data_IF_226612848420
#
_entry.id   IF_226612848420
#
_cell.length_a   1.000
_cell.length_b   1.000
_cell.length_c   1.000
_cell.angle_alpha   90.00
_cell.angle_beta   90.00
_cell.angle_gamma   90.00
#
_symmetry.space_group_name_H-M   'P 1'
#
loop_
_entity.id
_entity.type
_entity.pdbx_description
1 polymer ?
2 non-polymer ?
3 non-polymer ?
4 water ?
#
# COMPACT_ATOMS: atom_id res chain seq x y z
N UNK A 6 -30.63 14.18 12.39
CA UNK A 6 -29.33 13.68 12.79
C UNK A 6 -29.47 12.44 13.66
N UNK A 7 -28.40 11.66 13.72
CA UNK A 7 -28.41 10.40 14.47
C UNK A 7 -28.43 10.72 15.96
N UNK A 8 -29.41 10.15 16.66
CA UNK A 8 -29.69 10.53 18.04
C UNK A 8 -28.83 9.81 19.08
N UNK A 9 -28.48 8.56 18.81
CA UNK A 9 -27.79 7.73 19.80
C UNK A 9 -26.38 7.39 19.36
N UNK A 10 -25.42 7.47 20.28
CA UNK A 10 -24.03 7.19 19.91
C UNK A 10 -23.85 5.79 19.30
N UNK A 11 -24.62 4.82 19.75
CA UNK A 11 -24.40 3.46 19.29
C UNK A 11 -24.79 3.29 17.83
N UNK A 12 -25.50 4.29 17.28
CA UNK A 12 -25.92 4.27 15.89
C UNK A 12 -25.04 5.08 14.95
N UNK A 13 -24.02 5.74 15.52
CA UNK A 13 -23.16 6.60 14.72
C UNK A 13 -22.13 5.79 13.91
N UNK A 14 -21.70 6.35 12.77
CA UNK A 14 -20.73 5.62 11.97
C UNK A 14 -19.41 5.40 12.67
N UNK A 15 -18.85 4.22 12.41
CA UNK A 15 -17.58 3.79 12.96
C UNK A 15 -16.78 3.16 11.84
N UNK A 16 -15.69 3.82 11.46
CA UNK A 16 -14.81 3.29 10.42
C UNK A 16 -13.45 2.88 11.00
N UNK A 17 -13.23 1.58 11.12
CA UNK A 17 -11.93 1.08 11.47
C UNK A 17 -11.07 1.27 10.22
N UNK A 18 -9.79 1.56 10.38
CA UNK A 18 -8.92 1.72 9.22
C UNK A 18 -7.49 1.34 9.53
N UNK A 19 -6.85 0.84 8.47
CA UNK A 19 -5.42 0.51 8.41
C UNK A 19 -4.96 -0.71 9.20
N UNK A 20 -5.54 -0.93 10.38
CA UNK A 20 -5.38 -2.16 11.15
C UNK A 20 -6.77 -2.77 11.33
N UNK A 21 -6.93 -3.96 10.76
CA UNK A 21 -8.25 -4.56 10.62
C UNK A 21 -8.61 -5.33 11.89
N UNK A 22 -9.82 -5.12 12.43
CA UNK A 22 -10.26 -5.92 13.59
C UNK A 22 -10.16 -7.41 13.31
N UNK A 23 -9.42 -8.11 14.16
CA UNK A 23 -9.06 -9.49 13.87
C UNK A 23 -8.30 -10.09 15.03
N UNK A 24 -8.24 -11.42 15.07
CA UNK A 24 -7.35 -12.06 16.01
C UNK A 24 -5.89 -11.87 15.60
N UNK A 25 -5.03 -11.39 16.53
CA UNK A 25 -3.65 -11.06 16.12
C UNK A 25 -2.83 -12.28 15.71
N UNK A 26 -3.23 -13.46 16.15
CA UNK A 26 -2.48 -14.67 15.82
C UNK A 26 -2.89 -15.25 14.47
N UNK A 27 -4.20 -15.42 14.28
CA UNK A 27 -4.72 -16.13 13.12
C UNK A 27 -5.14 -15.23 11.96
N UNK A 28 -5.36 -13.96 12.24
CA UNK A 28 -5.83 -13.02 11.23
C UNK A 28 -7.34 -13.11 10.96
N UNK A 29 -8.03 -14.02 11.65
CA UNK A 29 -9.49 -14.15 11.48
C UNK A 29 -10.17 -12.82 11.82
N UNK A 30 -10.96 -12.31 10.88
CA UNK A 30 -11.60 -11.01 11.06
C UNK A 30 -12.60 -11.07 12.21
N UNK A 31 -12.60 -10.01 13.03
CA UNK A 31 -13.48 -9.88 14.18
C UNK A 31 -14.81 -9.34 13.71
N UNK A 32 -15.73 -10.23 13.39
CA UNK A 32 -17.02 -9.82 12.89
C UNK A 32 -17.92 -9.28 13.99
N UNK A 33 -17.63 -9.60 15.27
CA UNK A 33 -18.41 -8.97 16.35
C UNK A 33 -18.18 -7.47 16.28
N UNK A 34 -16.93 -7.06 16.10
CA UNK A 34 -16.59 -5.65 15.98
C UNK A 34 -17.17 -5.07 14.70
N UNK A 35 -16.98 -5.78 13.58
CA UNK A 35 -17.48 -5.26 12.32
C UNK A 35 -18.99 -5.09 12.32
N UNK A 36 -19.70 -5.95 13.06
CA UNK A 36 -21.17 -5.88 13.10
C UNK A 36 -21.72 -5.02 14.24
N UNK A 37 -20.88 -4.14 14.78
CA UNK A 37 -21.31 -3.19 15.80
C UNK A 37 -22.62 -2.52 15.44
N UNK A 38 -22.67 -1.97 14.24
CA UNK A 38 -23.92 -1.48 13.66
C UNK A 38 -23.79 -1.55 12.14
N UNK A 39 -24.82 -1.19 11.38
CA UNK A 39 -24.67 -1.27 9.92
C UNK A 39 -24.09 -0.01 9.31
N UNK A 40 -23.51 0.82 10.17
CA UNK A 40 -22.75 1.98 9.74
C UNK A 40 -21.31 1.78 10.14
N UNK A 41 -20.92 0.52 10.31
CA UNK A 41 -19.55 0.15 10.66
C UNK A 41 -18.85 -0.48 9.47
N UNK A 42 -17.64 -0.02 9.17
CA UNK A 42 -16.88 -0.48 8.02
C UNK A 42 -15.40 -0.51 8.36
N UNK A 43 -14.61 -1.13 7.48
CA UNK A 43 -13.16 -1.10 7.56
C UNK A 43 -12.62 -0.56 6.24
N UNK A 44 -11.59 0.28 6.31
CA UNK A 44 -10.88 0.74 5.12
C UNK A 44 -9.41 0.35 5.20
N UNK A 45 -8.95 -0.37 4.19
CA UNK A 45 -7.57 -0.80 4.10
C UNK A 45 -7.16 -0.90 2.64
N UNK A 46 -6.28 -1.83 2.34
CA UNK A 46 -5.87 -2.08 0.97
C UNK A 46 -5.65 -3.57 0.73
N UNK A 47 -5.57 -3.92 -0.55
CA UNK A 47 -5.55 -5.29 -1.05
C UNK A 47 -4.18 -5.92 -0.86
N UNK A 48 -3.72 -5.98 0.39
CA UNK A 48 -2.30 -6.25 0.68
C UNK A 48 -1.82 -7.61 0.19
N UNK A 49 -2.68 -8.63 0.24
CA UNK A 49 -2.23 -9.97 -0.13
C UNK A 49 -1.89 -10.09 -1.61
N UNK A 50 -2.36 -9.13 -2.40
CA UNK A 50 -2.15 -9.13 -3.83
C UNK A 50 -1.01 -8.22 -4.28
N UNK A 51 -0.31 -7.60 -3.34
CA UNK A 51 0.74 -6.65 -3.66
C UNK A 51 1.86 -7.24 -4.49
N UNK A 52 2.28 -8.46 -4.15
CA UNK A 52 3.31 -9.11 -4.92
C UNK A 52 2.85 -9.42 -6.33
N UNK A 53 1.57 -9.80 -6.47
CA UNK A 53 1.02 -10.03 -7.81
C UNK A 53 1.10 -8.78 -8.67
N UNK A 54 0.84 -7.63 -8.06
CA UNK A 54 0.87 -6.36 -8.78
C UNK A 54 2.30 -6.01 -9.17
N UNK A 55 3.26 -6.24 -8.27
CA UNK A 55 4.64 -5.99 -8.62
C UNK A 55 5.06 -6.91 -9.79
N UNK A 56 4.66 -8.17 -9.71
CA UNK A 56 4.97 -9.10 -10.79
C UNK A 56 4.39 -8.69 -12.12
N UNK A 57 3.14 -8.24 -12.09
CA UNK A 57 2.43 -7.85 -13.28
C UNK A 57 3.10 -6.62 -13.89
N UNK A 58 3.53 -5.70 -13.05
CA UNK A 58 4.23 -4.50 -13.52
C UNK A 58 5.45 -4.91 -14.33
N UNK A 59 6.21 -5.85 -13.81
CA UNK A 59 7.41 -6.32 -14.48
C UNK A 59 7.07 -7.07 -15.79
N UNK A 60 6.05 -7.93 -15.75
CA UNK A 60 5.65 -8.62 -16.98
C UNK A 60 5.16 -7.66 -18.05
N UNK A 61 4.41 -6.65 -17.65
CA UNK A 61 3.91 -5.69 -18.62
C UNK A 61 5.07 -4.90 -19.21
N UNK A 62 6.06 -4.56 -18.37
CA UNK A 62 7.24 -3.86 -18.87
C UNK A 62 7.95 -4.72 -19.91
N UNK A 63 8.16 -5.98 -19.59
CA UNK A 63 8.86 -6.88 -20.52
C UNK A 63 8.07 -7.06 -21.82
N UNK A 64 6.77 -7.20 -21.70
CA UNK A 64 5.93 -7.43 -22.88
C UNK A 64 6.01 -6.29 -23.90
N UNK A 65 6.15 -5.05 -23.40
CA UNK A 65 6.23 -3.88 -24.26
C UNK A 65 7.65 -3.53 -24.68
N UNK A 66 8.63 -4.20 -24.08
CA UNK A 66 10.02 -3.94 -24.35
C UNK A 66 10.50 -4.61 -25.64
N UNK A 67 11.64 -4.14 -26.11
CA UNK A 67 12.32 -4.68 -27.28
C UNK A 67 13.40 -5.66 -26.85
N UNK A 68 13.98 -6.38 -27.81
CA UNK A 68 15.01 -7.36 -27.52
C UNK A 68 16.29 -6.79 -26.96
N UNK A 69 16.45 -5.46 -27.04
CA UNK A 69 17.60 -4.85 -26.41
C UNK A 69 17.57 -4.99 -24.86
N UNK A 70 16.42 -5.35 -24.29
CA UNK A 70 16.39 -5.67 -22.86
C UNK A 70 17.28 -6.87 -22.56
N UNK A 71 17.39 -7.77 -23.52
CA UNK A 71 18.30 -8.91 -23.41
C UNK A 71 19.69 -8.45 -23.80
N UNK A 72 20.44 -7.93 -22.82
CA UNK A 72 21.65 -7.16 -23.11
C UNK A 72 22.74 -7.97 -23.83
N UNK A 73 22.87 -9.25 -23.48
CA UNK A 73 23.91 -10.10 -24.06
C UNK A 73 23.37 -10.98 -25.19
N UNK A 74 22.10 -10.83 -25.51
CA UNK A 74 21.50 -11.54 -26.63
C UNK A 74 21.49 -13.04 -26.50
N UNK A 75 21.48 -13.57 -25.27
CA UNK A 75 21.52 -15.03 -25.08
C UNK A 75 20.15 -15.71 -25.01
N UNK A 76 19.08 -14.93 -25.18
CA UNK A 76 17.73 -15.48 -25.16
C UNK A 76 17.23 -15.76 -23.76
N UNK A 77 17.95 -15.23 -22.77
CA UNK A 77 17.57 -15.36 -21.36
C UNK A 77 17.46 -13.97 -20.79
N UNK A 78 16.38 -13.71 -20.07
CA UNK A 78 16.29 -12.50 -19.29
C UNK A 78 16.83 -12.82 -17.90
N UNK A 79 18.01 -12.31 -17.57
CA UNK A 79 18.64 -12.57 -16.28
C UNK A 79 18.27 -11.46 -15.31
N UNK A 80 17.93 -11.80 -14.08
CA UNK A 80 17.70 -10.78 -13.07
C UNK A 80 18.38 -11.09 -11.77
N UNK A 81 18.62 -10.04 -11.01
CA UNK A 81 19.08 -10.15 -9.63
C UNK A 81 17.99 -9.59 -8.75
N UNK A 82 17.85 -10.15 -7.56
CA UNK A 82 16.76 -9.87 -6.64
C UNK A 82 17.27 -9.49 -5.24
N UNK A 83 16.87 -8.30 -4.78
CA UNK A 83 17.16 -7.84 -3.43
C UNK A 83 16.00 -8.24 -2.53
N UNK A 84 16.29 -9.10 -1.56
CA UNK A 84 15.31 -9.60 -0.62
C UNK A 84 15.47 -8.82 0.66
N UNK A 85 14.34 -8.44 1.24
CA UNK A 85 14.33 -7.66 2.47
C UNK A 85 14.48 -8.57 3.67
N UNK A 86 13.79 -8.25 4.75
CA UNK A 86 13.83 -9.12 5.93
C UNK A 86 13.20 -10.47 5.59
N UNK A 87 13.99 -11.56 5.61
CA UNK A 87 13.49 -12.87 5.16
C UNK A 87 12.35 -13.42 6.02
N UNK A 88 12.30 -12.98 7.27
CA UNK A 88 11.24 -13.43 8.16
C UNK A 88 9.94 -12.65 8.01
N UNK A 89 9.96 -11.56 7.23
CA UNK A 89 8.82 -10.67 7.20
C UNK A 89 7.89 -11.03 6.05
N UNK A 90 6.60 -11.07 6.34
CA UNK A 90 5.62 -11.46 5.36
C UNK A 90 5.68 -10.58 4.11
N UNK A 91 5.99 -9.30 4.25
CA UNK A 91 6.07 -8.45 3.06
C UNK A 91 7.16 -8.93 2.09
N UNK A 92 8.29 -9.37 2.63
CA UNK A 92 9.38 -9.88 1.82
C UNK A 92 8.95 -11.17 1.12
N UNK A 93 8.23 -12.02 1.85
CA UNK A 93 7.76 -13.29 1.31
C UNK A 93 6.77 -13.08 0.18
N UNK A 94 5.82 -12.17 0.40
CA UNK A 94 4.76 -11.90 -0.56
C UNK A 94 5.32 -11.32 -1.85
N UNK A 95 6.22 -10.35 -1.71
CA UNK A 95 6.77 -9.70 -2.91
C UNK A 95 7.71 -10.63 -3.69
N UNK A 96 8.51 -11.42 -2.99
CA UNK A 96 9.36 -12.40 -3.64
C UNK A 96 8.52 -13.43 -4.37
N UNK A 97 7.51 -13.95 -3.70
CA UNK A 97 6.63 -14.92 -4.35
C UNK A 97 5.94 -14.32 -5.56
N UNK A 98 5.52 -13.07 -5.43
CA UNK A 98 4.82 -12.42 -6.52
C UNK A 98 5.66 -12.33 -7.79
N UNK A 99 6.89 -11.86 -7.67
CA UNK A 99 7.71 -11.69 -8.85
C UNK A 99 8.20 -13.04 -9.38
N UNK A 100 8.50 -13.98 -8.50
CA UNK A 100 8.95 -15.29 -8.96
C UNK A 100 7.83 -16.05 -9.66
N UNK A 101 6.61 -16.00 -9.12
CA UNK A 101 5.50 -16.62 -9.83
C UNK A 101 5.26 -15.93 -11.18
N UNK A 102 5.35 -14.60 -11.22
CA UNK A 102 5.07 -13.89 -12.47
C UNK A 102 6.06 -14.29 -13.54
N UNK A 103 7.31 -14.44 -13.17
CA UNK A 103 8.39 -14.75 -14.11
C UNK A 103 8.60 -16.24 -14.32
N UNK A 104 7.87 -17.07 -13.58
CA UNK A 104 7.98 -18.51 -13.76
C UNK A 104 9.17 -19.15 -13.07
N UNK A 105 9.81 -18.42 -12.16
CA UNK A 105 11.00 -18.92 -11.47
C UNK A 105 10.68 -19.47 -10.07
N UNK A 106 9.41 -19.45 -9.69
CA UNK A 106 8.97 -19.92 -8.37
C UNK A 106 9.07 -21.43 -8.22
N UNK A 107 9.66 -21.86 -7.10
CA UNK A 107 9.76 -23.27 -6.77
C UNK A 107 8.92 -23.68 -5.56
N UNK A 108 8.22 -22.72 -4.95
CA UNK A 108 7.52 -22.98 -3.71
C UNK A 108 8.13 -22.26 -2.50
N UNK A 109 9.30 -21.66 -2.69
CA UNK A 109 10.04 -21.00 -1.61
C UNK A 109 10.36 -19.55 -1.93
N UNK A 110 10.15 -18.69 -0.95
CA UNK A 110 10.54 -17.29 -1.06
C UNK A 110 11.96 -17.03 -0.56
N UNK A 111 12.67 -18.09 -0.22
CA UNK A 111 14.02 -17.93 0.35
C UNK A 111 15.02 -17.48 -0.71
N UNK A 112 16.08 -16.78 -0.27
CA UNK A 112 17.22 -16.55 -1.15
C UNK A 112 17.71 -17.88 -1.72
N UNK A 113 18.11 -17.85 -2.99
CA UNK A 113 18.76 -18.99 -3.59
C UNK A 113 17.83 -20.08 -4.09
N UNK A 114 16.52 -19.89 -3.96
CA UNK A 114 15.55 -20.87 -4.43
C UNK A 114 14.79 -20.35 -5.62
N UNK A 115 15.19 -20.82 -6.80
CA UNK A 115 14.56 -20.41 -8.04
C UNK A 115 14.82 -21.47 -9.10
N UNK A 116 13.91 -21.56 -10.06
CA UNK A 116 14.08 -22.40 -11.23
C UNK A 116 14.04 -21.52 -12.47
N UNK A 117 14.29 -22.12 -13.62
CA UNK A 117 14.23 -21.40 -14.87
C UNK A 117 12.78 -21.06 -15.19
N UNK A 118 12.56 -19.80 -15.53
CA UNK A 118 11.25 -19.29 -15.85
C UNK A 118 11.10 -18.94 -17.32
N UNK A 119 10.12 -18.11 -17.63
CA UNK A 119 9.79 -17.77 -19.02
C UNK A 119 9.02 -16.47 -19.02
N UNK A 120 9.20 -15.66 -20.06
CA UNK A 120 8.41 -14.45 -20.22
C UNK A 120 8.45 -14.05 -21.68
N UNK A 121 7.46 -13.27 -22.06
CA UNK A 121 7.40 -12.70 -23.40
C UNK A 121 8.01 -11.31 -23.38
N UNK A 122 8.95 -11.09 -24.29
CA UNK A 122 9.58 -9.79 -24.46
C UNK A 122 9.43 -9.42 -25.93
N UNK A 123 8.72 -8.33 -26.19
CA UNK A 123 8.56 -7.86 -27.55
C UNK A 123 8.05 -8.93 -28.51
N UNK A 124 7.07 -9.71 -28.06
CA UNK A 124 6.44 -10.71 -28.90
C UNK A 124 7.22 -11.99 -29.13
N UNK A 125 8.26 -12.21 -28.36
CA UNK A 125 9.05 -13.43 -28.45
C UNK A 125 9.20 -14.03 -27.07
N UNK A 126 9.25 -15.37 -27.00
CA UNK A 126 9.40 -16.05 -25.72
C UNK A 126 10.87 -16.16 -25.33
N UNK A 127 11.16 -15.82 -24.07
CA UNK A 127 12.50 -15.88 -23.50
C UNK A 127 12.49 -16.75 -22.28
N UNK A 128 13.62 -17.39 -22.00
CA UNK A 128 13.82 -18.02 -20.71
C UNK A 128 14.10 -16.90 -19.69
N UNK A 129 13.84 -17.16 -18.42
CA UNK A 129 14.16 -16.20 -17.36
C UNK A 129 14.99 -16.90 -16.32
N UNK A 130 16.08 -16.27 -15.89
CA UNK A 130 16.93 -16.84 -14.86
C UNK A 130 17.16 -15.83 -13.74
N UNK A 131 16.91 -16.27 -12.52
CA UNK A 131 17.30 -15.51 -11.33
C UNK A 131 18.78 -15.81 -11.09
N UNK A 132 19.62 -14.88 -11.49
CA UNK A 132 21.04 -15.05 -11.39
C UNK A 132 21.42 -15.19 -9.90
N UNK A 133 20.86 -14.30 -9.07
CA UNK A 133 20.98 -14.42 -7.62
C UNK A 133 19.87 -13.63 -6.96
N UNK A 134 19.30 -14.21 -5.90
CA UNK A 134 18.41 -13.48 -5.00
C UNK A 134 19.02 -13.57 -3.64
N UNK A 135 19.19 -12.42 -2.98
CA UNK A 135 20.00 -12.35 -1.77
C UNK A 135 19.36 -11.41 -0.79
N UNK A 136 19.33 -11.79 0.50
CA UNK A 136 18.89 -10.87 1.54
C UNK A 136 19.95 -9.82 1.80
N UNK A 137 19.54 -8.57 1.90
CA UNK A 137 20.45 -7.46 2.10
C UNK A 137 20.53 -7.12 3.57
N UNK A 138 21.44 -7.78 4.26
CA UNK A 138 21.56 -7.63 5.70
C UNK A 138 22.80 -6.79 6.00
N UNK A 139 22.66 -5.86 6.92
CA UNK A 139 23.79 -5.05 7.31
C UNK A 139 24.73 -5.88 8.15
N UNK A 140 25.97 -5.41 8.31
CA UNK A 140 26.94 -6.07 9.17
C UNK A 140 26.57 -5.92 10.65
N UNK A 141 25.50 -5.18 10.93
CA UNK A 141 24.95 -5.06 12.28
C UNK A 141 23.71 -5.94 12.45
N UNK A 142 23.37 -6.70 11.42
CA UNK A 142 22.22 -7.58 11.45
C UNK A 142 20.92 -6.94 10.98
N UNK A 143 20.96 -5.66 10.65
CA UNK A 143 19.78 -4.94 10.18
C UNK A 143 19.31 -5.51 8.84
N UNK A 144 18.01 -5.44 8.60
CA UNK A 144 17.41 -6.05 7.42
C UNK A 144 17.09 -4.99 6.36
N UNK A 145 16.93 -5.44 5.12
CA UNK A 145 16.73 -4.56 3.97
C UNK A 145 17.66 -3.37 4.02
N UNK A 146 18.94 -3.67 4.17
CA UNK A 146 19.96 -2.65 4.40
C UNK A 146 20.41 -1.98 3.09
N UNK A 147 20.33 -0.65 3.07
CA UNK A 147 20.62 0.16 1.89
C UNK A 147 22.06 0.03 1.42
N UNK A 148 23.00 0.12 2.35
CA UNK A 148 24.40 0.00 2.00
C UNK A 148 24.75 -1.39 1.48
N UNK A 149 24.15 -2.43 2.06
CA UNK A 149 24.38 -3.79 1.58
C UNK A 149 23.86 -3.93 0.16
N UNK A 150 22.73 -3.30 -0.15
CA UNK A 150 22.23 -3.32 -1.52
C UNK A 150 23.21 -2.63 -2.50
N UNK A 151 23.77 -1.50 -2.11
CA UNK A 151 24.73 -0.80 -2.96
C UNK A 151 25.93 -1.70 -3.20
N UNK A 152 26.46 -2.31 -2.14
CA UNK A 152 27.63 -3.17 -2.27
C UNK A 152 27.30 -4.40 -3.14
N UNK A 153 26.13 -4.99 -2.91
CA UNK A 153 25.73 -6.17 -3.67
C UNK A 153 25.56 -5.83 -5.13
N UNK A 154 24.96 -4.70 -5.42
CA UNK A 154 24.80 -4.31 -6.81
C UNK A 154 26.15 -4.18 -7.50
N UNK A 155 27.09 -3.51 -6.84
CA UNK A 155 28.41 -3.37 -7.45
C UNK A 155 29.06 -4.73 -7.71
N UNK A 156 28.94 -5.63 -6.75
CA UNK A 156 29.51 -6.97 -6.88
C UNK A 156 28.83 -7.79 -7.95
N UNK A 157 27.52 -7.61 -8.08
CA UNK A 157 26.76 -8.30 -9.11
C UNK A 157 27.17 -7.86 -10.52
N UNK A 158 27.38 -6.57 -10.73
CA UNK A 158 27.88 -6.09 -12.03
C UNK A 158 29.23 -6.74 -12.32
N UNK A 159 30.10 -6.78 -11.30
CA UNK A 159 31.40 -7.41 -11.47
C UNK A 159 31.30 -8.90 -11.79
N UNK A 160 30.37 -9.60 -11.12
CA UNK A 160 30.28 -11.05 -11.23
C UNK A 160 29.50 -11.50 -12.47
N UNK A 161 28.33 -10.92 -12.69
CA UNK A 161 27.43 -11.34 -13.76
C UNK A 161 27.52 -10.48 -15.00
N UNK A 162 28.06 -9.28 -14.86
CA UNK A 162 28.24 -8.37 -15.99
C UNK A 162 26.97 -8.27 -16.83
N UNK A 163 27.07 -8.37 -18.16
CA UNK A 163 25.88 -8.13 -18.97
C UNK A 163 24.91 -9.31 -19.08
N UNK A 164 25.02 -10.28 -18.18
CA UNK A 164 23.91 -11.22 -17.99
C UNK A 164 22.73 -10.57 -17.25
N UNK A 165 22.99 -9.47 -16.54
CA UNK A 165 21.92 -8.83 -15.77
C UNK A 165 21.07 -7.99 -16.70
N UNK A 166 19.80 -8.40 -16.88
CA UNK A 166 18.87 -7.66 -17.71
C UNK A 166 17.90 -6.78 -16.91
N UNK A 167 17.69 -7.11 -15.65
CA UNK A 167 16.97 -6.23 -14.75
C UNK A 167 17.24 -6.55 -13.32
N UNK A 168 16.97 -5.55 -12.47
CA UNK A 168 17.10 -5.66 -11.03
C UNK A 168 15.70 -5.56 -10.45
N UNK A 169 15.41 -6.45 -9.50
CA UNK A 169 14.14 -6.47 -8.83
C UNK A 169 14.40 -6.40 -7.34
N UNK A 170 13.60 -5.61 -6.64
CA UNK A 170 13.77 -5.45 -5.20
C UNK A 170 12.45 -5.54 -4.45
N UNK A 171 12.49 -6.17 -3.27
CA UNK A 171 11.34 -6.19 -2.38
C UNK A 171 10.93 -4.80 -1.91
N UNK A 172 11.84 -3.82 -1.97
CA UNK A 172 11.46 -2.45 -1.63
C UNK A 172 12.26 -1.34 -2.28
N UNK A 173 11.75 -0.12 -2.12
CA UNK A 173 12.37 1.05 -2.71
C UNK A 173 13.72 1.35 -2.09
N UNK A 174 13.86 1.18 -0.78
CA UNK A 174 15.12 1.50 -0.13
C UNK A 174 16.27 0.76 -0.75
N UNK A 175 16.08 -0.53 -0.99
CA UNK A 175 17.15 -1.32 -1.57
C UNK A 175 17.36 -0.98 -3.03
N UNK A 176 16.30 -0.69 -3.76
CA UNK A 176 16.43 -0.37 -5.18
C UNK A 176 17.20 0.96 -5.34
N UNK A 177 16.88 1.94 -4.49
CA UNK A 177 17.61 3.20 -4.52
C UNK A 177 19.07 2.95 -4.13
N UNK A 178 19.30 2.02 -3.22
CA UNK A 178 20.66 1.63 -2.88
C UNK A 178 21.42 1.04 -4.08
N UNK A 179 20.75 0.15 -4.81
CA UNK A 179 21.38 -0.36 -6.03
C UNK A 179 21.79 0.76 -6.99
N UNK A 180 20.92 1.75 -7.14
CA UNK A 180 21.17 2.88 -8.04
C UNK A 180 22.34 3.76 -7.61
N UNK A 181 22.80 3.62 -6.38
CA UNK A 181 24.00 4.29 -5.90
C UNK A 181 25.31 3.59 -6.23
N UNK A 182 25.25 2.37 -6.75
CA UNK A 182 26.48 1.68 -7.14
C UNK A 182 27.25 2.50 -8.17
N UNK A 183 28.56 2.62 -8.00
CA UNK A 183 29.35 3.48 -8.87
C UNK A 183 29.42 2.93 -10.30
N UNK A 184 29.11 1.64 -10.45
CA UNK A 184 29.12 0.95 -11.73
C UNK A 184 27.73 0.51 -12.18
N UNK A 185 26.69 1.21 -11.74
CA UNK A 185 25.33 0.89 -12.18
C UNK A 185 25.25 1.04 -13.71
N UNK A 186 24.91 -0.03 -14.44
CA UNK A 186 24.90 0.10 -15.91
C UNK A 186 23.84 1.07 -16.39
N UNK A 187 24.23 1.98 -17.28
CA UNK A 187 23.33 3.06 -17.64
C UNK A 187 22.05 2.53 -18.24
N UNK A 188 20.93 2.95 -17.67
CA UNK A 188 19.62 2.58 -18.15
C UNK A 188 19.10 1.22 -17.75
N UNK A 189 19.87 0.45 -16.98
CA UNK A 189 19.46 -0.90 -16.62
C UNK A 189 18.13 -0.86 -15.87
N UNK A 190 17.10 -1.59 -16.33
CA UNK A 190 15.80 -1.54 -15.65
C UNK A 190 15.88 -2.05 -14.21
N UNK A 191 15.14 -1.40 -13.33
CA UNK A 191 15.10 -1.75 -11.92
C UNK A 191 13.73 -1.43 -11.33
N UNK A 192 13.22 -2.33 -10.49
CA UNK A 192 11.89 -2.19 -9.92
C UNK A 192 11.94 -2.33 -8.41
N UNK A 193 11.23 -1.42 -7.75
CA UNK A 193 11.07 -1.48 -6.31
C UNK A 193 9.62 -1.67 -5.88
N UNK A 194 9.34 -1.24 -4.64
CA UNK A 194 8.05 -1.41 -4.02
C UNK A 194 8.00 -0.45 -2.82
N UNK A 195 6.90 0.32 -2.73
CA UNK A 195 6.47 1.17 -1.60
C UNK A 195 6.02 2.54 -2.08
N UNK A 196 6.56 3.00 -3.22
CA UNK A 196 6.27 4.32 -3.77
C UNK A 196 6.70 5.42 -2.79
N UNK A 197 7.85 5.24 -2.18
CA UNK A 197 8.48 6.31 -1.39
C UNK A 197 8.74 7.55 -2.25
N UNK A 198 8.80 8.73 -1.61
CA UNK A 198 8.95 9.97 -2.36
C UNK A 198 10.17 9.96 -3.28
N UNK A 199 11.31 9.55 -2.76
CA UNK A 199 12.53 9.57 -3.56
C UNK A 199 12.45 8.59 -4.73
N UNK A 200 11.79 7.46 -4.50
CA UNK A 200 11.61 6.45 -5.53
C UNK A 200 10.73 6.96 -6.68
N UNK A 201 9.63 7.63 -6.33
CA UNK A 201 8.75 8.15 -7.36
C UNK A 201 9.46 9.24 -8.15
N UNK A 202 10.20 10.10 -7.47
CA UNK A 202 11.04 11.09 -8.15
C UNK A 202 11.98 10.42 -9.16
N UNK A 203 12.60 9.32 -8.75
CA UNK A 203 13.50 8.56 -9.60
C UNK A 203 12.78 7.98 -10.84
N UNK A 204 11.56 7.50 -10.65
CA UNK A 204 10.75 7.06 -11.77
C UNK A 204 10.52 8.22 -12.76
N UNK A 205 10.24 9.40 -12.23
CA UNK A 205 10.05 10.57 -13.08
C UNK A 205 11.29 10.93 -13.89
N UNK A 206 12.45 10.65 -13.33
CA UNK A 206 13.73 10.88 -14.02
C UNK A 206 14.14 9.77 -14.99
N UNK A 207 13.36 8.70 -15.07
CA UNK A 207 13.68 7.59 -15.94
C UNK A 207 14.78 6.71 -15.41
N UNK A 208 14.98 6.75 -14.09
CA UNK A 208 16.02 5.95 -13.47
C UNK A 208 15.39 4.69 -12.89
N UNK A 209 14.77 4.78 -11.71
CA UNK A 209 13.97 3.65 -11.25
C UNK A 209 12.88 3.40 -12.29
N UNK A 210 12.64 2.13 -12.66
CA UNK A 210 11.71 1.86 -13.74
C UNK A 210 10.27 1.80 -13.24
N UNK A 211 10.09 1.33 -12.02
CA UNK A 211 8.76 1.24 -11.46
C UNK A 211 8.78 0.92 -9.98
N UNK A 212 7.66 1.20 -9.33
CA UNK A 212 7.45 0.84 -7.93
C UNK A 212 5.96 0.59 -7.74
N UNK A 213 5.52 0.37 -6.51
CA UNK A 213 4.15 -0.03 -6.22
C UNK A 213 3.64 0.73 -5.01
N UNK A 214 2.44 1.27 -5.15
CA UNK A 214 1.79 2.06 -4.09
C UNK A 214 0.58 1.34 -3.51
N UNK A 215 0.37 1.53 -2.20
CA UNK A 215 -0.84 1.06 -1.54
C UNK A 215 -2.00 2.04 -1.61
N UNK A 216 -1.80 3.15 -2.30
CA UNK A 216 -2.87 4.12 -2.51
C UNK A 216 -3.40 4.69 -1.19
N UNK A 217 -2.48 5.27 -0.42
CA UNK A 217 -2.87 5.87 0.85
C UNK A 217 -3.91 6.98 0.63
N UNK A 218 -3.81 7.75 -0.46
CA UNK A 218 -4.77 8.82 -0.67
C UNK A 218 -6.17 8.24 -0.88
N UNK A 219 -6.30 7.17 -1.67
CA UNK A 219 -7.61 6.53 -1.84
C UNK A 219 -8.19 6.05 -0.49
N UNK A 220 -7.34 5.49 0.35
CA UNK A 220 -7.79 5.00 1.66
C UNK A 220 -8.29 6.16 2.51
N UNK A 221 -7.51 7.25 2.55
CA UNK A 221 -7.91 8.43 3.32
C UNK A 221 -9.24 8.99 2.82
N UNK A 222 -9.37 9.15 1.50
CA UNK A 222 -10.65 9.61 0.97
C UNK A 222 -11.78 8.65 1.35
N UNK A 223 -11.56 7.34 1.23
CA UNK A 223 -12.61 6.38 1.52
C UNK A 223 -13.12 6.48 2.96
N UNK A 224 -12.22 6.60 3.91
CA UNK A 224 -12.64 6.78 5.31
C UNK A 224 -13.62 7.95 5.42
N UNK A 225 -13.22 9.09 4.85
CA UNK A 225 -14.03 10.29 4.96
C UNK A 225 -15.31 10.22 4.13
N UNK A 226 -15.21 9.59 2.96
CA UNK A 226 -16.34 9.51 2.04
C UNK A 226 -17.41 8.56 2.57
N UNK A 227 -16.99 7.44 3.13
CA UNK A 227 -17.95 6.54 3.78
C UNK A 227 -18.76 7.30 4.83
N UNK A 228 -18.07 8.08 5.65
CA UNK A 228 -18.69 8.86 6.69
C UNK A 228 -19.61 9.94 6.10
N UNK A 229 -19.13 10.64 5.09
CA UNK A 229 -19.94 11.64 4.39
C UNK A 229 -21.23 11.01 3.88
N UNK A 230 -21.10 9.88 3.21
CA UNK A 230 -22.26 9.19 2.65
C UNK A 230 -23.27 8.81 3.73
N UNK A 231 -22.79 8.20 4.78
CA UNK A 231 -23.66 7.75 5.88
C UNK A 231 -24.34 8.93 6.58
N UNK A 232 -23.58 9.98 6.86
CA UNK A 232 -24.16 11.11 7.61
C UNK A 232 -25.15 11.89 6.76
N UNK A 233 -25.03 11.80 5.44
CA UNK A 233 -25.99 12.40 4.54
C UNK A 233 -27.20 11.53 4.23
N UNK A 234 -27.23 10.33 4.81
CA UNK A 234 -28.39 9.48 4.72
C UNK A 234 -28.33 8.36 3.69
N UNK A 235 -27.19 8.16 3.05
CA UNK A 235 -27.04 6.96 2.21
C UNK A 235 -27.04 5.70 3.10
N UNK A 236 -27.53 4.60 2.56
CA UNK A 236 -27.49 3.32 3.26
C UNK A 236 -27.44 2.20 2.22
N UNK A 237 -26.61 1.19 2.47
CA UNK A 237 -26.46 0.12 1.51
C UNK A 237 -25.44 0.42 0.43
N UNK A 238 -25.76 0.09 -0.83
CA UNK A 238 -24.77 0.15 -1.90
C UNK A 238 -24.16 1.54 -2.07
N UNK A 239 -24.99 2.56 -1.96
CA UNK A 239 -24.50 3.93 -2.18
C UNK A 239 -23.36 4.27 -1.23
N UNK A 240 -23.41 3.73 -0.01
CA UNK A 240 -22.41 4.07 0.99
C UNK A 240 -21.00 3.71 0.52
N UNK A 241 -20.86 2.53 -0.09
CA UNK A 241 -19.52 2.05 -0.44
C UNK A 241 -19.16 2.31 -1.90
N UNK A 242 -20.11 2.81 -2.67
CA UNK A 242 -19.89 3.12 -4.09
C UNK A 242 -19.79 4.62 -4.39
N UNK A 243 -20.69 5.42 -3.86
CA UNK A 243 -20.73 6.85 -4.20
C UNK A 243 -19.49 7.58 -3.73
N UNK A 244 -18.80 8.20 -4.68
CA UNK A 244 -17.55 8.86 -4.39
C UNK A 244 -16.34 7.95 -4.32
N UNK A 245 -16.58 6.66 -4.48
CA UNK A 245 -15.55 5.65 -4.25
C UNK A 245 -15.25 4.93 -5.55
N UNK A 246 -16.26 4.31 -6.15
CA UNK A 246 -16.09 3.65 -7.45
C UNK A 246 -16.92 4.30 -8.56
N UNK A 247 -17.62 5.37 -8.22
CA UNK A 247 -18.39 6.16 -9.18
C UNK A 247 -18.59 7.52 -8.54
N UNK A 248 -18.95 8.52 -9.33
CA UNK A 248 -19.11 9.85 -8.72
C UNK A 248 -20.24 9.91 -7.71
N UNK A 249 -20.06 10.73 -6.69
CA UNK A 249 -21.15 11.00 -5.74
C UNK A 249 -21.99 12.17 -6.28
N UNK A 250 -22.92 12.64 -5.47
CA UNK A 250 -23.83 13.70 -5.91
C UNK A 250 -23.12 15.00 -6.24
N UNK A 251 -21.90 15.16 -5.73
CA UNK A 251 -21.11 16.36 -5.99
C UNK A 251 -20.14 16.16 -7.15
N UNK A 252 -20.09 14.95 -7.68
CA UNK A 252 -19.13 14.61 -8.72
C UNK A 252 -17.79 14.11 -8.25
N UNK A 253 -17.60 14.01 -6.95
CA UNK A 253 -16.34 13.50 -6.43
C UNK A 253 -16.19 12.00 -6.63
N UNK A 254 -14.97 11.57 -6.87
CA UNK A 254 -14.67 10.15 -7.08
C UNK A 254 -13.19 9.91 -6.88
N UNK A 255 -12.87 8.91 -6.07
CA UNK A 255 -11.50 8.45 -5.93
C UNK A 255 -10.98 7.97 -7.29
N UNK A 256 -9.75 8.35 -7.64
CA UNK A 256 -9.22 8.01 -8.94
C UNK A 256 -8.64 6.60 -9.00
N UNK A 257 -7.98 6.16 -7.95
CA UNK A 257 -7.42 4.81 -7.91
C UNK A 257 -8.55 3.78 -7.80
N UNK A 258 -8.30 2.53 -8.23
CA UNK A 258 -9.34 1.52 -8.07
C UNK A 258 -9.49 1.09 -6.63
N UNK A 259 -10.73 0.83 -6.23
CA UNK A 259 -11.08 0.43 -4.88
C UNK A 259 -12.09 -0.72 -4.93
N UNK A 260 -11.89 -1.69 -4.06
CA UNK A 260 -12.76 -2.87 -3.94
C UNK A 260 -13.65 -2.78 -2.70
N UNK A 261 -14.72 -3.55 -2.71
CA UNK A 261 -15.54 -3.76 -1.53
C UNK A 261 -15.69 -5.25 -1.31
N UNK A 262 -15.32 -5.68 -0.10
CA UNK A 262 -15.43 -7.06 0.33
C UNK A 262 -16.59 -7.15 1.31
N UNK A 263 -17.75 -7.57 0.80
CA UNK A 263 -18.99 -7.49 1.55
C UNK A 263 -18.99 -8.35 2.83
N UNK A 264 -18.35 -9.51 2.79
CA UNK A 264 -18.45 -10.41 3.93
C UNK A 264 -17.80 -9.84 5.18
N UNK A 265 -16.82 -8.97 5.00
CA UNK A 265 -16.11 -8.36 6.12
C UNK A 265 -16.28 -6.84 6.18
N UNK A 266 -17.14 -6.33 5.32
CA UNK A 266 -17.46 -4.91 5.27
C UNK A 266 -16.21 -4.07 5.11
N UNK A 267 -15.35 -4.46 4.18
CA UNK A 267 -14.05 -3.81 3.99
C UNK A 267 -13.96 -3.15 2.61
N UNK A 268 -13.65 -1.86 2.63
CA UNK A 268 -13.32 -1.10 1.43
C UNK A 268 -11.81 -1.18 1.33
N UNK A 269 -11.33 -1.73 0.23
CA UNK A 269 -9.91 -2.05 0.10
C UNK A 269 -9.37 -1.46 -1.19
N UNK A 270 -8.46 -0.49 -1.06
CA UNK A 270 -7.79 0.06 -2.25
C UNK A 270 -6.97 -0.99 -2.94
N UNK A 271 -6.98 -0.98 -4.27
CA UNK A 271 -6.01 -1.76 -5.02
C UNK A 271 -4.61 -1.28 -4.72
N UNK A 272 -3.63 -2.15 -4.92
CA UNK A 272 -2.25 -1.72 -5.10
C UNK A 272 -2.11 -1.23 -6.52
N UNK A 273 -1.33 -0.18 -6.74
CA UNK A 273 -1.10 0.34 -8.09
C UNK A 273 0.36 0.36 -8.48
N UNK A 274 0.68 -0.08 -9.71
CA UNK A 274 2.02 0.15 -10.26
C UNK A 274 2.24 1.66 -10.44
N UNK A 275 3.47 2.08 -10.22
CA UNK A 275 3.89 3.46 -10.45
C UNK A 275 5.05 3.41 -11.43
N UNK A 276 4.82 4.00 -12.59
CA UNK A 276 5.79 3.97 -13.69
C UNK A 276 5.87 5.35 -14.36
N UNK A 277 6.66 5.44 -15.43
CA UNK A 277 6.71 6.67 -16.22
C UNK A 277 5.34 7.18 -16.68
N UNK A 278 4.38 6.29 -16.75
CA UNK A 278 3.05 6.63 -17.25
C UNK A 278 2.19 7.39 -16.26
N UNK A 279 2.48 7.27 -14.97
CA UNK A 279 1.61 7.87 -13.95
C UNK A 279 2.33 8.43 -12.72
N UNK A 280 3.65 8.57 -12.81
CA UNK A 280 4.43 8.93 -11.64
C UNK A 280 4.00 10.25 -10.99
N UNK A 281 3.53 11.22 -11.76
CA UNK A 281 3.18 12.51 -11.16
C UNK A 281 1.99 12.40 -10.22
N UNK A 282 1.20 11.34 -10.35
CA UNK A 282 0.07 11.10 -9.46
C UNK A 282 0.50 10.57 -8.07
N UNK A 283 1.77 10.18 -7.96
CA UNK A 283 2.29 9.51 -6.77
C UNK A 283 3.46 10.21 -6.11
N UNK A 284 3.80 11.41 -6.55
CA UNK A 284 4.88 12.15 -5.93
C UNK A 284 4.43 12.65 -4.56
N UNK A 285 5.41 12.97 -3.71
CA UNK A 285 5.15 13.49 -2.39
C UNK A 285 4.19 14.68 -2.46
N UNK A 286 3.11 14.59 -1.71
CA UNK A 286 2.16 15.69 -1.64
C UNK A 286 1.15 15.72 -2.77
N UNK A 287 1.25 14.83 -3.75
CA UNK A 287 0.29 14.82 -4.85
C UNK A 287 -1.08 14.49 -4.28
N UNK A 288 -2.13 15.15 -4.75
CA UNK A 288 -3.48 14.86 -4.29
C UNK A 288 -4.41 14.54 -5.45
N UNK A 289 -5.45 13.80 -5.15
CA UNK A 289 -6.40 13.29 -6.13
C UNK A 289 -7.27 14.44 -6.67
N UNK A 290 -7.06 14.80 -7.94
CA UNK A 290 -7.85 15.84 -8.57
C UNK A 290 -9.33 15.50 -8.64
N UNK A 291 -9.65 14.23 -8.45
CA UNK A 291 -11.05 13.83 -8.46
C UNK A 291 -11.87 14.19 -7.23
N UNK A 292 -11.21 14.75 -6.21
CA UNK A 292 -11.90 15.13 -4.98
C UNK A 292 -11.79 16.65 -4.84
N UNK A 293 -12.94 17.30 -4.95
CA UNK A 293 -13.06 18.75 -4.90
C UNK A 293 -14.04 19.16 -3.80
N UNK A 294 -14.09 20.45 -3.53
CA UNK A 294 -14.90 21.00 -2.46
C UNK A 294 -16.38 20.70 -2.65
N UNK A 295 -17.02 20.23 -1.59
CA UNK A 295 -18.46 20.01 -1.54
C UNK A 295 -19.15 21.09 -0.70
N UNK A 296 -20.48 21.13 -0.78
CA UNK A 296 -21.30 22.06 -0.01
C UNK A 296 -22.14 21.38 1.08
N UNK A 297 -21.93 20.09 1.30
CA UNK A 297 -22.71 19.32 2.26
C UNK A 297 -22.58 19.87 3.68
N UNK A 298 -23.58 19.59 4.56
CA UNK A 298 -23.49 20.12 5.92
C UNK A 298 -22.22 19.66 6.65
N UNK A 299 -21.61 20.56 7.40
CA UNK A 299 -20.36 20.24 8.09
C UNK A 299 -20.62 19.21 9.17
N UNK A 300 -19.75 18.20 9.24
CA UNK A 300 -19.83 17.16 10.26
C UNK A 300 -18.49 17.00 10.95
N UNK A 301 -18.55 16.47 12.16
CA UNK A 301 -17.39 16.33 13.03
C UNK A 301 -16.99 14.88 13.20
N UNK A 302 -15.71 14.60 13.00
CA UNK A 302 -15.18 13.22 13.14
C UNK A 302 -14.00 13.24 14.10
N UNK A 303 -13.99 12.26 15.00
CA UNK A 303 -12.85 11.95 15.83
C UNK A 303 -12.15 10.73 15.28
N UNK A 304 -10.87 10.89 14.98
CA UNK A 304 -10.06 9.85 14.34
C UNK A 304 -8.85 9.54 15.20
N UNK A 305 -8.59 8.25 15.40
CA UNK A 305 -7.44 7.82 16.19
C UNK A 305 -6.33 7.25 15.31
N UNK A 306 -5.10 7.36 15.81
CA UNK A 306 -3.92 6.81 15.16
C UNK A 306 -3.19 5.99 16.22
N UNK A 307 -2.83 4.74 15.90
CA UNK A 307 -2.37 3.85 16.96
C UNK A 307 -0.98 4.21 17.48
N UNK A 308 -0.20 4.87 16.66
CA UNK A 308 1.19 5.18 17.00
C UNK A 308 1.64 6.45 16.30
N UNK A 309 1.77 7.52 17.09
CA UNK A 309 2.19 8.82 16.59
C UNK A 309 3.57 8.77 15.90
N UNK A 310 4.39 7.79 16.27
CA UNK A 310 5.75 7.71 15.74
C UNK A 310 5.83 6.88 14.46
N UNK A 311 4.73 6.23 14.08
CA UNK A 311 4.73 5.47 12.84
C UNK A 311 4.87 6.43 11.67
N UNK A 312 5.95 6.28 10.90
CA UNK A 312 6.23 7.26 9.86
C UNK A 312 5.21 7.25 8.73
N UNK A 313 4.71 6.09 8.35
CA UNK A 313 3.72 6.03 7.29
C UNK A 313 2.47 6.81 7.71
N UNK A 314 2.00 6.58 8.93
CA UNK A 314 0.81 7.26 9.37
C UNK A 314 1.05 8.76 9.57
N UNK A 315 2.22 9.11 10.11
CA UNK A 315 2.52 10.50 10.43
C UNK A 315 2.76 11.33 9.20
N UNK A 316 3.45 10.75 8.23
CA UNK A 316 3.96 11.49 7.07
C UNK A 316 3.16 11.32 5.80
N UNK A 317 2.42 10.22 5.68
CA UNK A 317 1.64 9.96 4.47
C UNK A 317 0.12 9.98 4.75
N UNK A 318 -0.32 9.16 5.69
CA UNK A 318 -1.76 9.00 5.90
C UNK A 318 -2.37 10.25 6.51
N UNK A 319 -1.80 10.76 7.59
CA UNK A 319 -2.42 11.91 8.25
C UNK A 319 -2.47 13.17 7.35
N UNK A 320 -1.35 13.48 6.66
CA UNK A 320 -1.45 14.63 5.74
C UNK A 320 -2.51 14.48 4.65
N UNK A 321 -2.69 13.27 4.15
CA UNK A 321 -3.75 13.01 3.20
C UNK A 321 -5.12 13.29 3.83
N UNK A 322 -5.39 12.68 4.98
CA UNK A 322 -6.65 12.93 5.69
C UNK A 322 -6.94 14.42 5.86
N UNK A 323 -5.95 15.17 6.31
CA UNK A 323 -6.13 16.61 6.56
C UNK A 323 -6.34 17.44 5.31
N UNK A 324 -5.87 16.93 4.17
CA UNK A 324 -6.14 17.60 2.90
C UNK A 324 -7.57 17.36 2.46
N UNK A 325 -8.02 16.11 2.49
CA UNK A 325 -9.35 15.80 1.97
C UNK A 325 -10.50 16.17 2.90
N UNK A 326 -10.27 16.14 4.21
CA UNK A 326 -11.36 16.37 5.15
C UNK A 326 -12.11 17.69 4.91
N UNK A 327 -11.37 18.81 4.80
CA UNK A 327 -12.12 20.05 4.58
C UNK A 327 -12.88 20.09 3.25
N UNK A 328 -12.36 19.42 2.24
CA UNK A 328 -13.02 19.34 0.94
C UNK A 328 -14.35 18.62 1.07
N UNK A 329 -14.43 17.68 2.01
CA UNK A 329 -15.66 16.90 2.25
C UNK A 329 -16.49 17.49 3.39
N UNK A 330 -16.12 18.70 3.82
CA UNK A 330 -16.79 19.38 4.96
C UNK A 330 -16.86 18.52 6.20
N UNK A 331 -15.72 17.88 6.47
CA UNK A 331 -15.51 17.14 7.70
C UNK A 331 -14.49 17.91 8.56
N UNK A 332 -14.91 18.26 9.76
CA UNK A 332 -14.00 18.82 10.74
C UNK A 332 -13.39 17.65 11.50
N UNK A 333 -12.11 17.44 11.26
CA UNK A 333 -11.42 16.24 11.71
C UNK A 333 -10.53 16.53 12.91
N UNK A 334 -10.83 15.88 14.03
CA UNK A 334 -9.99 15.91 15.19
C UNK A 334 -9.22 14.59 15.26
N UNK A 335 -7.92 14.68 15.55
CA UNK A 335 -7.04 13.52 15.52
C UNK A 335 -6.38 13.33 16.87
N UNK A 336 -6.44 12.12 17.39
CA UNK A 336 -5.69 11.76 18.60
C UNK A 336 -4.80 10.56 18.30
N UNK A 337 -3.65 10.48 18.97
CA UNK A 337 -2.60 9.54 18.57
C UNK A 337 -1.99 8.89 19.79
N UNK A 338 -1.84 7.58 19.74
CA UNK A 338 -1.25 6.83 20.82
C UNK A 338 0.23 6.49 20.65
N UNK A 339 0.69 5.51 21.44
CA UNK A 339 2.12 5.22 21.60
C UNK A 339 2.58 3.92 20.92
N UNK A 340 1.66 3.27 20.21
CA UNK A 340 2.00 2.06 19.48
C UNK A 340 2.19 0.82 20.32
N UNK A 341 2.00 0.92 21.63
CA UNK A 341 2.21 -0.21 22.54
C UNK A 341 1.01 -0.54 23.41
N UNK A 342 0.36 0.49 23.94
CA UNK A 342 -0.71 0.32 24.90
C UNK A 342 -2.01 0.86 24.34
N UNK A 343 -3.03 0.02 24.28
CA UNK A 343 -4.31 0.46 23.74
C UNK A 343 -4.85 1.68 24.51
N UNK A 344 -4.58 1.74 25.81
CA UNK A 344 -5.08 2.86 26.63
C UNK A 344 -4.52 4.19 26.18
N UNK A 345 -3.37 4.20 25.51
CA UNK A 345 -2.81 5.47 25.03
C UNK A 345 -3.79 6.11 24.03
N UNK A 346 -4.51 5.29 23.27
CA UNK A 346 -5.55 5.77 22.36
C UNK A 346 -6.91 5.82 23.05
N UNK A 347 -7.28 4.76 23.77
CA UNK A 347 -8.62 4.71 24.37
C UNK A 347 -8.89 5.91 25.27
N UNK A 348 -7.91 6.27 26.08
CA UNK A 348 -8.12 7.40 27.00
C UNK A 348 -8.25 8.73 26.27
N UNK A 349 -7.78 8.79 25.02
CA UNK A 349 -7.99 9.98 24.20
C UNK A 349 -9.27 9.91 23.37
N UNK A 350 -9.85 8.72 23.29
CA UNK A 350 -11.11 8.49 22.57
C UNK A 350 -12.21 8.80 23.58
N UNK A 351 -12.43 10.09 23.75
CA UNK A 351 -13.21 10.61 24.86
C UNK A 351 -13.96 11.86 24.41
N UNK A 352 -14.91 12.27 25.24
CA UNK A 352 -15.81 13.37 24.91
C UNK A 352 -16.42 13.14 23.51
N UNK A 353 -16.89 11.90 23.33
CA UNK A 353 -17.40 11.40 22.07
C UNK A 353 -18.68 12.09 21.67
N UNK A 354 -19.37 12.70 22.64
CA UNK A 354 -20.58 13.44 22.34
C UNK A 354 -20.35 14.69 21.48
N UNK A 355 -19.10 15.08 21.31
CA UNK A 355 -18.77 16.23 20.46
C UNK A 355 -18.78 15.87 18.97
N UNK A 356 -18.90 14.59 18.63
CA UNK A 356 -18.66 14.14 17.26
C UNK A 356 -19.83 13.42 16.64
N UNK A 357 -19.87 13.40 15.31
CA UNK A 357 -20.92 12.75 14.54
C UNK A 357 -20.53 11.34 14.08
N UNK A 358 -19.24 11.04 14.04
CA UNK A 358 -18.74 9.78 13.51
C UNK A 358 -17.29 9.61 13.96
N UNK A 359 -16.81 8.38 13.83
CA UNK A 359 -15.56 7.95 14.42
C UNK A 359 -14.76 7.12 13.47
N UNK A 360 -13.45 7.31 13.50
CA UNK A 360 -12.53 6.48 12.71
C UNK A 360 -11.43 5.97 13.63
N UNK A 361 -11.19 4.66 13.62
CA UNK A 361 -10.35 4.04 14.64
C UNK A 361 -9.25 3.17 14.04
N UNK A 362 -8.01 3.48 14.47
CA UNK A 362 -6.81 2.72 14.11
C UNK A 362 -6.25 2.14 15.42
N UNK A 363 -6.59 0.87 15.70
CA UNK A 363 -6.28 0.27 16.98
C UNK A 363 -4.84 -0.17 17.12
N UNK A 364 -4.34 -0.15 18.35
CA UNK A 364 -3.01 -0.67 18.64
C UNK A 364 -3.01 -2.19 18.44
N UNK A 365 -4.00 -2.84 19.06
CA UNK A 365 -4.14 -4.31 18.99
C UNK A 365 -5.39 -4.63 18.21
N UNK A 366 -5.28 -5.59 17.30
CA UNK A 366 -6.38 -5.82 16.37
C UNK A 366 -7.61 -6.42 17.03
N UNK A 367 -7.47 -6.92 18.24
CA UNK A 367 -8.61 -7.52 18.99
C UNK A 367 -9.24 -6.59 20.02
N UNK A 368 -8.96 -5.28 19.93
CA UNK A 368 -9.48 -4.31 20.88
C UNK A 368 -10.82 -3.66 20.52
N UNK A 369 -11.51 -4.17 19.50
CA UNK A 369 -12.70 -3.50 19.02
C UNK A 369 -13.73 -3.17 20.08
N UNK A 370 -14.01 -4.14 20.94
CA UNK A 370 -15.05 -3.96 21.97
C UNK A 370 -14.70 -2.87 22.98
N UNK A 371 -13.42 -2.62 23.18
CA UNK A 371 -13.05 -1.51 24.09
C UNK A 371 -13.43 -0.16 23.53
N UNK A 372 -13.45 -0.05 22.21
CA UNK A 372 -13.90 1.18 21.55
C UNK A 372 -15.42 1.26 21.50
N UNK A 373 -16.07 0.17 21.09
CA UNK A 373 -17.53 0.20 21.03
C UNK A 373 -18.17 0.35 22.43
N UNK A 374 -17.51 -0.15 23.47
CA UNK A 374 -18.03 0.03 24.82
C UNK A 374 -18.26 1.51 25.12
N UNK A 375 -17.42 2.37 24.54
CA UNK A 375 -17.49 3.81 24.80
C UNK A 375 -18.59 4.49 24.01
N UNK A 376 -19.15 3.77 23.04
CA UNK A 376 -20.20 4.28 22.15
C UNK A 376 -21.56 3.65 22.45
N UNK A 377 -21.66 2.90 23.54
CA UNK A 377 -22.91 2.18 23.85
C UNK A 377 -24.09 3.10 24.19
N UNK A 378 -23.80 4.18 24.92
CA UNK A 378 -24.87 4.98 25.50
C UNK A 378 -24.47 6.45 25.54
X LIG B 1 2.59 -6.44 -0.26
X LIG B 1 3.71 -6.71 0.58
X LIG B 1 1.61 -5.48 0.39
X LIG B 1 2.33 -4.32 0.83
X LIG B 1 2.08 -7.38 -0.49
X LIG B 1 2.94 -6.01 -1.21
X LIG B 1 4.32 -7.32 0.13
X LIG B 1 0.83 -5.20 -0.31
X LIG B 1 1.14 -5.96 1.26
X LIG B 1 1.72 -3.70 1.24
X LIG C 1 10.29 -5.29 2.78
X LIG C 1 10.76 -6.48 2.15
X LIG C 1 11.33 -4.88 3.83
X LIG C 1 11.85 -6.04 4.51
X LIG C 1 10.19 -4.49 2.05
X LIG C 1 9.33 -5.46 3.25
X LIG C 1 10.12 -6.76 1.47
X LIG C 1 12.14 -4.33 3.36
X LIG C 1 10.86 -4.22 4.56
X LIG C 1 12.50 -5.76 5.17
X LIG D 1 -17.59 18.07 25.85
X LIG D 1 -17.59 16.63 25.84
X LIG D 1 -16.67 18.60 26.95
X LIG D 1 -16.91 17.92 28.20
X LIG D 1 -18.61 18.44 26.02
X LIG D 1 -17.25 18.44 24.88
X LIG D 1 -18.18 16.31 25.14
X LIG D 1 -15.62 18.46 26.65
X LIG D 1 -16.83 19.67 27.07
X LIG D 1 -16.31 18.27 28.87
X LIG E 1 13.78 1.35 -19.50
X LIG E 1 13.25 2.61 -19.89
X LIG E 1 15.29 1.46 -19.38
X LIG E 1 15.60 2.13 -18.16
X LIG E 1 13.36 1.04 -18.54
X LIG E 1 13.53 0.59 -20.24
X LIG E 1 12.29 2.55 -19.95
X LIG E 1 15.68 2.03 -20.23
X LIG E 1 15.74 0.47 -19.39
X LIG E 1 16.56 2.22 -18.08
X LIG F 1 19.61 4.53 -14.15
X LIG F 1 19.04 4.50 -15.46
X LIG F 1 20.93 5.26 -14.22
X LIG F 1 21.64 4.79 -15.35
X LIG F 1 19.77 3.51 -13.79
X LIG F 1 18.93 5.03 -13.45
X LIG F 1 18.19 4.04 -15.43
X LIG F 1 21.52 5.08 -13.31
X LIG F 1 20.75 6.34 -14.30
X LIG F 1 22.49 5.25 -15.43
X LIG G 1 19.58 6.97 -19.06
X LIG G 1 18.93 5.79 -19.52
X LIG G 1 19.89 6.80 -17.58
X LIG G 1 18.66 6.64 -16.85
X LIG G 1 20.51 7.14 -19.61
X LIG G 1 18.93 7.84 -19.21
X LIG G 1 18.73 5.89 -20.47
X LIG G 1 20.43 7.67 -17.20
X LIG G 1 20.52 5.92 -17.43
X LIG G 1 18.85 6.53 -15.91
X LIG H 1 -16.12 -1.29 -5.42
X LIG H 1 -17.13 -1.12 -6.40
X LIG H 1 -16.44 -0.46 -4.18
X LIG H 1 -17.30 0.61 -4.52
X LIG H 1 -15.15 -0.98 -5.82
X LIG H 1 -16.05 -2.34 -5.13
X LIG H 1 -16.92 -1.67 -7.18
X LIG H 1 -15.51 -0.06 -3.75
X LIG H 1 -16.92 -1.08 -3.42
X LIG H 1 -17.49 1.14 -3.73
X LIG I 1 -4.51 -4.10 4.75
X LIG I 1 -5.51 -3.10 5.08
X LIG I 1 -4.85 -5.44 5.38
X LIG I 1 -5.26 -5.17 6.75
X LIG I 1 -3.54 -3.76 5.11
X LIG I 1 -4.46 -4.20 3.67
X LIG I 1 -5.27 -2.27 4.66
X LIG I 1 -3.97 -6.09 5.37
X LIG I 1 -5.65 -5.92 4.83
X LIG I 1 -5.49 -6.00 7.18
X LIG J 1 -23.51 -2.95 1.90
X LIG J 1 -24.28 -2.53 0.80
X LIG J 1 -22.43 -1.92 2.15
X LIG J 1 -23.00 -0.64 2.48
X LIG J 1 -24.14 -3.05 2.79
X LIG J 1 -23.06 -3.93 1.70
X LIG J 1 -24.98 -3.17 0.63
X LIG J 1 -21.79 -2.25 2.97
X LIG J 1 -21.81 -1.82 1.26
X LIG J 1 -22.28 0.00 2.63
X LIG K 1 1.38 0.62 8.95
X LIG K 1 0.35 0.57 7.95
X LIG K 1 0.85 1.30 10.20
X LIG K 1 -0.22 0.53 10.78
X LIG K 1 2.24 1.17 8.56
X LIG K 1 1.71 -0.39 9.19
X LIG K 1 0.69 0.13 7.16
X LIG K 1 0.48 2.30 9.94
X LIG K 1 1.66 1.42 10.93
X LIG K 1 -0.54 0.98 11.56
X LIG L 1 20.39 -12.13 -21.37
#
# INVERSE_FOLDING_TARGET
>A
GAMGSGIQRPRDKPLVFFNRQPSDPLTGKVDMAAMNWNDKTYYVGFDAKFGGSIQGKMILDFLASSESSVDRNGDGIIGYVLCIGDVGHNDSKVRTEGIRRALGTWTGSSDPGQAKEGQAVVGGKSYKVVELEGKAMTGTDGSTANTNSATESMGSWVAKFADKIDLVISNNDGMAMGCLQASNYPRGLPIFGYDANADAVESVGKGELTGTVSQNVDAQAVAVLQIIRNLLDGSSGEDVVANGISRPDAHGNKISAPVQYWEDVKAIMADNSEVTSANWKEYTRGARDAGVRQVSAPTKKVLLTVHNASNDFLASAYLPALKHYAPLLNVDLTVVQGDGQNELSCLDKFTNLDMFDAFAVNMVKTNSGADYTDKLKY
>B hetero
1 EDO C1 O1 C2 O2 H11 H12 HO1 H21 H22 HO2
>C hetero
1 EDO C1 O1 C2 O2 H11 H12 HO1 H21 H22 HO2
>D hetero
1 EDO C1 O1 C2 O2 H11 H12 HO1 H21 H22 HO2
>E hetero
1 EDO C1 O1 C2 O2 H11 H12 HO1 H21 H22 HO2
>F hetero
1 EDO C1 O1 C2 O2 H11 H12 HO1 H21 H22 HO2
>G hetero
1 EDO C1 O1 C2 O2 H11 H12 HO1 H21 H22 HO2
>H hetero
1 EDO C1 O1 C2 O2 H11 H12 HO1 H21 H22 HO2
>I hetero
1 EDO C1 O1 C2 O2 H11 H12 HO1 H21 H22 HO2
>J hetero
1 EDO C1 O1 C2 O2 H11 H12 HO1 H21 H22 HO2
>K hetero
1 EDO C1 O1 C2 O2 H11 H12 HO1 H21 H22 HO2
>L hetero
1 CA CA
#
